data_IF_027363569057
#
_entry.id   IF_027363569057
#
_cell.length_a   1.000
_cell.length_b   1.000
_cell.length_c   1.000
_cell.angle_alpha   90.00
_cell.angle_beta   90.00
_cell.angle_gamma   90.00
#
_symmetry.space_group_name_H-M   'P 1'
#
loop_
_entity.id
_entity.type
_entity.pdbx_description
1 polymer ?
#
# COMPACT_ATOMS: atom_id res chain seq x y z
N UNK A 1 -0.55 1.04 -30.06
CA UNK A 1 0.23 0.00 -28.80
C UNK A 1 0.96 1.59 -27.90
N UNK A 2 0.12 1.67 -27.01
CA UNK A 2 0.63 2.85 -26.02
C UNK A 2 1.57 1.95 -24.72
N UNK A 3 2.69 1.40 -24.83
CA UNK A 3 3.99 1.65 -23.81
C UNK A 3 3.69 1.11 -22.51
N UNK A 4 3.12 -0.50 -22.18
CA UNK A 4 3.64 -1.05 -21.08
C UNK A 4 4.84 -0.74 -20.52
N UNK A 5 5.80 0.34 -20.76
CA UNK A 5 6.90 1.21 -20.20
C UNK A 5 5.96 2.52 -19.17
N UNK A 6 5.33 2.50 -19.65
CA UNK A 6 4.41 4.07 -19.00
C UNK A 6 3.77 3.23 -17.68
N UNK A 7 3.54 2.36 -17.96
CA UNK A 7 2.62 1.68 -16.70
C UNK A 7 3.48 1.10 -15.34
N UNK A 8 4.63 0.91 -15.82
CA UNK A 8 5.52 0.11 -15.34
C UNK A 8 6.64 1.57 -14.42
N UNK A 9 6.51 2.68 -15.77
CA UNK A 9 6.94 4.11 -14.74
C UNK A 9 6.14 4.52 -13.68
N UNK A 10 4.50 4.78 -14.49
CA UNK A 10 3.84 5.47 -13.22
C UNK A 10 3.21 4.34 -11.65
N UNK A 11 3.48 3.16 -12.28
CA UNK A 11 3.64 1.93 -10.69
C UNK A 11 4.37 2.71 -10.01
N UNK A 12 5.88 2.72 -10.73
CA UNK A 12 6.81 3.01 -9.76
C UNK A 12 7.14 4.49 -9.20
N UNK A 13 6.42 5.36 -9.65
CA UNK A 13 6.17 6.79 -9.09
C UNK A 13 5.22 6.78 -8.33
N UNK A 14 4.26 6.03 -8.27
CA UNK A 14 3.14 5.98 -7.26
C UNK A 14 3.84 5.44 -5.72
N UNK A 15 4.43 4.13 -6.04
CA UNK A 15 5.22 3.36 -4.78
C UNK A 15 6.28 4.79 -4.34
N UNK A 16 7.08 5.26 -4.65
CA UNK A 16 8.08 6.16 -4.23
C UNK A 16 7.31 7.38 -3.75
N UNK A 17 6.54 7.81 -4.59
CA UNK A 17 5.22 9.32 -3.83
C UNK A 17 5.20 8.59 -2.47
N UNK A 18 4.49 7.37 -2.23
CA UNK A 18 3.57 6.88 -1.06
C UNK A 18 5.36 6.94 -0.31
N UNK A 19 6.31 5.86 -0.18
CA UNK A 19 7.33 5.98 0.50
C UNK A 19 7.76 7.43 0.85
N UNK A 20 7.86 7.74 -0.26
CA UNK A 20 8.01 9.51 0.70
C UNK A 20 7.29 10.11 1.90
N UNK A 21 6.15 9.71 1.33
CA UNK A 21 5.03 10.50 2.25
C UNK A 21 4.65 9.27 3.53
N UNK A 22 5.01 8.37 3.62
CA UNK A 22 5.27 7.45 4.89
C UNK A 22 7.09 8.41 5.46
N UNK A 23 7.50 7.85 4.64
CA UNK A 23 8.94 8.54 5.56
C UNK A 23 9.11 10.38 6.06
N UNK A 24 7.79 11.13 5.40
CA UNK A 24 7.94 12.34 5.78
C UNK A 24 6.70 12.33 6.93
N UNK A 25 5.74 11.89 6.96
CA UNK A 25 4.41 11.58 7.62
C UNK A 25 5.56 11.02 9.51
N UNK A 26 6.21 9.80 8.76
CA UNK A 26 7.00 9.63 10.30
C UNK A 26 8.27 10.34 10.65
N UNK A 27 8.54 11.10 10.10
CA UNK A 27 10.01 12.20 9.94
C UNK A 27 8.63 13.85 10.79
N UNK A 28 7.69 14.02 10.36
CA UNK A 28 7.42 15.33 11.04
C UNK A 28 6.63 14.94 12.48
N UNK A 29 6.72 13.63 12.27
CA UNK A 29 6.03 13.18 13.93
C UNK A 29 4.14 13.77 14.19
N UNK A 30 3.67 13.12 12.76
CA UNK A 30 2.40 13.79 12.66
C UNK A 30 1.23 12.11 12.87
N UNK A 31 1.11 12.18 14.58
CA UNK A 31 0.07 11.48 15.19
C UNK A 31 -0.95 10.39 14.45
N UNK A 32 -1.62 11.67 13.68
CA UNK A 32 -2.84 11.57 12.73
C UNK A 32 -1.92 10.58 11.13
N UNK A 33 -1.23 10.70 10.90
CA UNK A 33 -0.34 10.02 9.48
C UNK A 33 -0.14 8.56 10.49
N UNK A 34 0.83 8.51 11.67
CA UNK A 34 0.87 7.28 11.63
C UNK A 34 0.05 6.21 12.25
N UNK A 35 -1.01 6.68 13.02
CA UNK A 35 -2.64 6.05 13.00
C UNK A 35 -3.40 5.86 11.77
N UNK A 36 -3.36 6.38 10.74
CA UNK A 36 -3.76 6.19 9.86
C UNK A 36 -3.35 4.92 9.06
N UNK A 37 -1.96 5.36 8.98
CA UNK A 37 -0.72 4.34 8.53
C UNK A 37 -0.71 2.92 9.13
N UNK A 38 -1.66 3.10 10.57
CA UNK A 38 -1.31 1.57 11.18
C UNK A 38 -3.15 1.19 11.05
N UNK A 39 -3.83 1.84 11.13
CA UNK A 39 -5.33 1.34 10.62
C UNK A 39 -5.32 0.42 9.33
N UNK A 40 -4.81 1.27 8.08
CA UNK A 40 -4.29 0.82 6.75
C UNK A 40 -3.65 -0.58 6.81
N UNK A 41 -2.90 -0.69 7.95
CA UNK A 41 -1.89 -1.92 7.75
C UNK A 41 -2.56 -2.81 8.27
N UNK A 42 -3.32 -2.83 9.14
CA UNK A 42 -4.29 -3.99 9.75
C UNK A 42 -5.48 -4.55 8.65
N UNK A 43 -5.79 -3.02 7.91
CA UNK A 43 -6.90 -3.17 7.06
C UNK A 43 -6.35 -4.43 6.12
N UNK A 44 -5.07 -4.25 5.64
CA UNK A 44 -4.62 -4.97 4.32
C UNK A 44 -4.45 -6.22 5.09
N UNK A 45 -4.12 -6.24 6.68
CA UNK A 45 -3.33 -7.90 6.47
C UNK A 45 -5.07 -8.48 6.90
N UNK A 46 -5.91 -7.89 7.10
CA UNK A 46 -7.47 -8.33 7.19
C UNK A 46 -7.34 -8.95 5.89
N UNK A 47 -7.36 -7.85 4.95
CA UNK A 47 -7.88 -8.05 3.46
C UNK A 47 -7.10 -9.44 3.24
N UNK A 48 -5.95 -9.43 3.26
CA UNK A 48 -4.86 -10.33 2.69
C UNK A 48 -5.56 -11.98 3.57
N UNK A 49 -5.64 -11.77 4.71
CA UNK A 49 -6.17 -13.33 5.20
C UNK A 49 -7.25 -13.86 4.74
N UNK A 50 -8.30 -12.90 4.51
CA UNK A 50 -9.46 -13.83 4.30
C UNK A 50 -9.41 -13.50 2.75
N UNK A 51 -8.45 -12.88 1.74
CA UNK A 51 -8.04 -13.46 0.43
C UNK A 51 -7.50 -15.04 0.45
N UNK A 52 -6.52 -15.22 1.18
CA UNK A 52 -5.68 -16.62 1.50
C UNK A 52 -7.03 -17.88 1.95
N UNK A 53 -7.83 -17.42 3.03
CA UNK A 53 -8.49 -18.46 3.36
C UNK A 53 -9.45 -18.44 2.32
N UNK A 54 -10.04 -17.63 1.37
CA UNK A 54 -10.80 -17.74 0.33
C UNK A 54 -10.21 -18.69 -0.96
N UNK A 55 -8.53 -18.72 -0.88
CA UNK A 55 -8.20 -19.12 -1.81
C UNK A 55 -7.84 -20.91 -1.55
N UNK A 56 -7.79 -20.92 -0.56
CA UNK A 56 -8.09 -22.32 0.24
C UNK A 56 -8.90 -23.15 0.33
N UNK A 57 -9.88 -22.41 0.59
CA UNK A 57 -11.73 -22.58 0.33
C UNK A 57 -12.05 -23.14 -0.83
N UNK A 58 -11.79 -22.05 -1.79
CA UNK A 58 -12.51 -22.22 -3.29
C UNK A 58 -11.74 -22.72 -4.20
N UNK A 59 -10.55 -23.51 -3.68
CA UNK A 59 -10.14 -24.83 -3.95
C UNK A 59 -10.82 -26.18 -4.29
#
# INVERSE_FOLDING_TARGET
MKSSTQDKAEGKWHKVKGKIKQVAGKAVGNRDLEAEGKAENVDGKVQEKIGEVKDVVGK
#
